data_IF_764129359872
#
_entry.id   IF_764129359872
#
_cell.length_a   1.000
_cell.length_b   1.000
_cell.length_c   1.000
_cell.angle_alpha   90.00
_cell.angle_beta   90.00
_cell.angle_gamma   90.00
#
_symmetry.space_group_name_H-M   'P 1'
#
loop_
_entity.id
_entity.type
_entity.pdbx_description
1 polymer ?
#
# COMPACT_ATOMS: atom_id res chain seq x y z
N UNK A 1 9.68 15.14 -29.23
CA UNK A 1 10.68 14.57 -28.27
C UNK A 1 10.81 15.71 -27.15
N UNK A 2 10.30 16.76 -26.83
CA UNK A 2 10.07 17.39 -25.53
C UNK A 2 9.49 16.51 -24.47
N UNK A 3 7.88 16.49 -24.78
CA UNK A 3 7.50 15.86 -24.15
C UNK A 3 7.74 14.10 -23.52
N UNK A 4 8.80 13.10 -23.97
CA UNK A 4 8.90 12.35 -23.56
C UNK A 4 10.39 12.46 -23.04
N UNK A 5 11.02 13.72 -22.79
CA UNK A 5 11.77 13.64 -21.80
C UNK A 5 11.46 14.23 -20.55
N UNK A 6 10.42 15.18 -20.77
CA UNK A 6 9.95 15.39 -19.30
C UNK A 6 9.39 14.49 -18.38
N UNK A 7 8.72 13.41 -19.64
CA UNK A 7 7.76 12.20 -18.91
C UNK A 7 9.34 11.45 -17.99
N UNK A 8 10.43 11.52 -18.86
CA UNK A 8 11.12 10.54 -18.31
C UNK A 8 11.84 11.18 -16.70
N UNK A 9 11.99 12.68 -17.25
CA UNK A 9 12.59 13.67 -15.49
C UNK A 9 11.80 13.25 -14.51
N UNK A 10 9.93 13.20 -14.52
CA UNK A 10 9.24 13.08 -13.79
C UNK A 10 9.44 11.67 -13.32
N UNK A 11 9.32 10.63 -13.81
CA UNK A 11 10.02 9.26 -13.91
C UNK A 11 10.92 9.17 -12.67
N UNK A 12 12.60 10.03 -12.94
CA UNK A 12 12.93 10.05 -12.33
C UNK A 12 13.07 10.51 -10.94
N UNK A 13 12.23 11.43 -10.66
CA UNK A 13 11.98 12.36 -9.80
C UNK A 13 11.15 11.44 -8.78
N UNK A 14 10.45 10.56 -9.30
CA UNK A 14 9.51 9.86 -8.83
C UNK A 14 10.35 8.54 -8.05
N UNK A 15 11.21 8.26 -8.68
CA UNK A 15 12.19 7.08 -8.34
C UNK A 15 13.26 7.06 -7.21
N UNK A 16 13.43 8.69 -7.32
CA UNK A 16 14.45 9.18 -6.41
C UNK A 16 13.61 9.28 -5.27
N UNK A 17 12.15 10.19 -4.98
CA UNK A 17 11.12 9.96 -3.89
C UNK A 17 10.78 8.75 -3.34
N UNK A 18 10.92 7.43 -4.13
CA UNK A 18 10.65 6.30 -3.22
C UNK A 18 11.73 5.66 -2.67
N UNK A 19 12.97 6.13 -3.26
CA UNK A 19 14.61 5.79 -2.71
C UNK A 19 14.33 6.01 -1.14
N UNK A 20 14.28 7.84 -1.30
CA UNK A 20 13.92 8.81 0.09
C UNK A 20 13.40 7.86 1.19
N UNK A 21 12.06 8.11 0.44
CA UNK A 21 10.85 7.55 1.34
C UNK A 21 11.32 6.13 2.13
N UNK A 22 11.74 5.30 0.97
CA UNK A 22 12.25 3.85 1.54
C UNK A 22 13.09 3.50 2.46
N UNK A 23 14.04 4.43 2.57
CA UNK A 23 15.38 4.57 3.08
C UNK A 23 14.87 5.20 4.36
N UNK A 24 13.95 6.39 5.05
CA UNK A 24 13.31 7.10 6.16
C UNK A 24 12.63 5.67 6.81
N UNK A 25 11.19 5.63 6.00
CA UNK A 25 10.59 5.18 6.87
C UNK A 25 10.33 3.03 6.64
N UNK A 26 11.51 2.61 6.41
CA UNK A 26 12.01 1.42 5.84
C UNK A 26 10.48 0.39 5.03
N UNK A 27 9.97 1.46 4.17
CA UNK A 27 8.59 0.94 3.24
C UNK A 27 8.69 1.57 2.47
N UNK A 28 7.80 0.46 1.44
CA UNK A 28 8.29 1.40 0.07
C UNK A 28 7.05 1.79 -0.02
N UNK A 29 6.98 2.38 -1.50
CA UNK A 29 5.69 3.61 -1.61
C UNK A 29 3.93 2.53 -1.41
N UNK A 30 4.22 1.87 -2.38
CA UNK A 30 3.21 0.84 -2.14
C UNK A 30 2.60 0.21 -0.65
N UNK A 31 3.54 0.03 -0.21
CA UNK A 31 3.35 -0.44 1.35
C UNK A 31 2.72 1.17 2.17
N UNK A 32 3.07 2.22 1.97
CA UNK A 32 2.78 3.67 2.32
C UNK A 32 1.83 3.97 2.04
N UNK A 33 1.53 3.63 0.56
CA UNK A 33 0.14 4.24 0.07
C UNK A 33 -1.11 3.19 0.67
N UNK A 34 -0.79 1.85 0.66
CA UNK A 34 -1.66 1.10 1.60
C UNK A 34 -2.21 1.28 2.96
N UNK A 35 -1.30 1.73 3.52
CA UNK A 35 -1.82 2.10 4.98
C UNK A 35 -2.35 3.34 5.13
N UNK A 36 -1.98 4.24 4.10
CA UNK A 36 -2.70 5.66 3.84
C UNK A 36 -4.04 5.69 3.77
N UNK A 37 -4.10 4.57 2.75
CA UNK A 37 -5.75 3.85 2.50
C UNK A 37 -6.69 3.30 3.81
N UNK A 38 -5.68 2.90 3.95
CA UNK A 38 -6.44 2.25 5.77
C UNK A 38 -6.66 2.95 6.92
N UNK A 39 -5.80 4.40 6.61
CA UNK A 39 -5.71 5.16 7.98
C UNK A 39 -7.17 5.77 7.64
N UNK A 40 -7.47 6.20 5.95
CA UNK A 40 -8.83 6.71 5.68
C UNK A 40 -9.81 5.97 6.02
N UNK A 41 -10.09 5.00 5.52
CA UNK A 41 -11.24 3.87 5.43
C UNK A 41 -11.90 3.36 6.45
N UNK A 42 -10.69 2.90 7.45
CA UNK A 42 -10.42 2.50 8.69
C UNK A 42 -9.91 1.05 8.44
N UNK A 43 -10.37 0.05 7.87
CA UNK A 43 -10.45 -1.09 6.92
C UNK A 43 -11.01 -1.51 5.59
N UNK A 44 -10.25 -2.15 4.94
CA UNK A 44 -10.58 -2.42 3.18
C UNK A 44 -9.93 -3.57 3.25
N UNK A 45 -10.70 -4.38 2.36
CA UNK A 45 -10.66 -5.74 1.47
C UNK A 45 -9.26 -6.38 0.97
N UNK A 46 -8.69 -7.14 0.53
CA UNK A 46 -7.46 -7.21 -0.43
C UNK A 46 -7.92 -6.28 -1.74
N UNK A 47 -9.11 -6.84 -2.53
CA UNK A 47 -9.55 -6.57 -3.34
C UNK A 47 -9.43 -4.86 -3.94
N UNK A 48 -10.84 -4.56 -2.35
CA UNK A 48 -10.56 -3.07 -2.12
C UNK A 48 -8.76 -2.50 -2.58
N UNK A 49 -7.97 -2.53 -2.12
CA UNK A 49 -6.69 -2.33 -1.48
C UNK A 49 -5.73 -2.27 -2.98
N UNK A 50 -6.01 -3.46 -3.66
CA UNK A 50 -5.58 -3.40 -5.12
C UNK A 50 -6.23 -2.93 -5.82
N UNK A 51 -7.52 -2.18 -6.39
CA UNK A 51 -8.20 -1.52 -6.78
C UNK A 51 -7.70 0.23 -6.87
N UNK A 52 -7.98 0.46 -5.36
CA UNK A 52 -7.51 1.70 -5.04
C UNK A 52 -6.07 2.56 -5.29
N UNK A 53 -5.11 1.12 -5.72
CA UNK A 53 -3.75 1.33 -5.39
C UNK A 53 -3.33 0.92 -7.12
N UNK A 54 -4.45 0.52 -8.08
CA UNK A 54 -3.74 0.55 -9.34
C UNK A 54 -3.20 -1.25 -9.39
N UNK A 55 -2.91 -1.92 -8.46
CA UNK A 55 -2.14 -2.89 -8.32
C UNK A 55 -2.55 -4.29 -9.25
N UNK A 56 -1.86 -5.03 -10.04
CA UNK A 56 -2.11 -6.44 -10.28
C UNK A 56 -2.46 -7.17 -9.07
N UNK A 57 -3.27 -8.28 -8.90
CA UNK A 57 -3.24 -9.48 -8.05
C UNK A 57 -2.25 -9.60 -7.14
N UNK A 58 -1.14 -10.38 -8.03
CA UNK A 58 0.07 -10.89 -7.64
C UNK A 58 0.86 -10.01 -6.99
N UNK A 59 0.72 -7.94 -6.92
CA UNK A 59 1.31 -7.47 -6.84
C UNK A 59 0.67 -6.80 -5.12
N UNK A 60 -0.41 -6.91 -5.44
CA UNK A 60 -1.65 -6.47 -4.11
C UNK A 60 -0.88 -7.33 -2.78
N UNK A 61 -1.29 -8.75 -3.53
CA UNK A 61 -0.94 -9.91 -2.52
C UNK A 61 0.48 -10.04 -1.72
N UNK A 62 1.97 -9.43 -2.43
CA UNK A 62 3.19 -9.27 -1.90
C UNK A 62 2.82 -7.75 -0.91
N UNK A 63 2.37 -6.95 -1.30
CA UNK A 63 2.17 -5.71 -0.30
C UNK A 63 1.85 -6.01 0.78
N UNK A 64 0.57 -6.31 0.74
CA UNK A 64 -0.48 -6.84 2.05
C UNK A 64 0.51 -7.66 2.79
N UNK A 65 1.00 -8.94 2.22
CA UNK A 65 1.97 -9.89 3.05
C UNK A 65 3.40 -9.31 3.95
N UNK A 66 3.89 -7.97 3.00
CA UNK A 66 4.76 -7.79 3.39
C UNK A 66 4.49 -6.50 4.82
N UNK A 67 3.21 -5.92 4.64
CA UNK A 67 2.64 -4.97 5.72
C UNK A 67 2.61 -5.70 7.15
N UNK A 68 2.00 -6.97 7.04
CA UNK A 68 1.34 -8.03 7.37
C UNK A 68 2.63 -8.20 8.08
N UNK A 69 3.69 -8.63 7.73
CA UNK A 69 4.92 -9.52 8.38
C UNK A 69 5.29 -8.53 9.11
N UNK A 70 5.77 -7.14 8.40
CA UNK A 70 5.99 -5.68 9.18
C UNK A 70 5.41 -5.25 10.34
N UNK A 71 4.01 -6.06 10.82
CA UNK A 71 3.34 -5.96 12.02
C UNK A 71 2.37 -4.78 12.14
N UNK A 72 2.07 -3.88 10.87
CA UNK A 72 1.82 -2.22 10.48
C UNK A 72 0.29 -2.64 10.31
N UNK A 73 -0.77 -3.61 10.01
CA UNK A 73 -1.89 -4.37 9.79
C UNK A 73 -2.30 -5.11 10.52
N UNK A 74 -3.74 -5.72 10.90
CA UNK A 74 -4.06 -6.51 11.46
C UNK A 74 -5.03 -6.69 9.85
N UNK A 75 -5.24 -8.84 10.07
CA UNK A 75 -6.32 -9.24 9.48
C UNK A 75 -7.56 -9.71 10.31
N UNK A 76 -8.30 -9.69 9.37
CA UNK A 76 -9.70 -9.66 10.35
C UNK A 76 -10.61 -10.62 9.16
N UNK A 77 -11.71 -11.25 10.12
CA UNK A 77 -12.15 -12.35 8.60
C UNK A 77 -13.76 -11.55 8.68
N UNK A 78 -14.37 -11.42 7.37
CA UNK A 78 -15.50 -10.64 6.98
C UNK A 78 -16.55 -10.92 7.56
N UNK A 79 -17.79 -10.31 8.70
CA UNK A 79 -19.02 -10.74 9.36
C UNK A 79 -19.92 -10.93 8.48
N UNK A 80 -20.18 -10.18 7.41
CA UNK A 80 -20.88 -10.72 6.26
C UNK A 80 -20.49 -12.05 5.45
N UNK A 81 -19.40 -11.90 4.22
CA UNK A 81 -19.09 -12.97 3.95
C UNK A 81 -17.42 -13.51 4.11
N UNK A 82 -17.55 -14.48 5.31
CA UNK A 82 -16.59 -15.00 5.81
C UNK A 82 -15.63 -15.41 5.36
N UNK A 83 -15.63 -15.59 3.72
CA UNK A 83 -14.38 -15.93 2.91
C UNK A 83 -13.55 -14.80 2.40
N UNK A 84 -14.22 -13.54 3.01
CA UNK A 84 -13.25 -12.22 2.20
C UNK A 84 -12.69 -11.83 4.06
N UNK A 85 -11.17 -11.70 3.59
CA UNK A 85 -10.37 -10.54 4.25
C UNK A 85 -10.78 -9.46 4.51
N UNK A 86 -10.20 -9.02 5.65
CA UNK A 86 -10.34 -7.35 5.57
C UNK A 86 -9.08 -7.15 6.58
N UNK A 87 -8.17 -5.69 6.43
CA UNK A 87 -7.34 -5.92 6.95
C UNK A 87 -7.45 -4.04 7.54
N UNK A 88 -7.01 -3.72 8.58
CA UNK A 88 -6.92 -1.99 9.49
C UNK A 88 -5.61 -2.35 9.90
N UNK A 89 -5.32 -0.99 10.39
CA UNK A 89 -3.86 -0.76 10.98
C UNK A 89 -3.88 -1.24 12.41
N UNK A 90 -2.69 -1.85 12.49
CA UNK A 90 -2.65 -2.09 14.31
C UNK A 90 -3.21 -1.01 15.08
N UNK A 91 -3.13 -1.24 16.39
CA UNK A 91 -3.43 0.00 17.36
C UNK A 91 -2.01 0.58 17.54
N UNK A 92 -0.58 0.55 17.35
CA UNK A 92 0.65 0.93 17.09
C UNK A 92 0.60 2.30 15.91
N UNK A 93 0.31 1.72 15.35
CA UNK A 93 0.04 2.68 13.80
C UNK A 93 -1.39 3.35 13.69
N UNK A 94 -2.77 3.72 14.06
CA UNK A 94 -3.14 4.60 14.19
C UNK A 94 -3.16 5.75 15.18
N UNK A 95 -2.16 6.06 15.68
CA UNK A 95 -2.08 7.25 16.58
C UNK A 95 -0.63 7.99 16.22
#
# INVERSE_FOLDING_TARGET
MDRLCKIRDIQRAVNQFEQGFEKTYGICLNEGMALCSLLKAGSLSSGEIGELLGLTSSNNSKVIGSIEKKGLVERVIGTKDKRQMYFSLTPKERN
#
